data_IF_679563325636
#
_entry.id   IF_679563325636
#
_cell.length_a   1.000
_cell.length_b   1.000
_cell.length_c   1.000
_cell.angle_alpha   90.00
_cell.angle_beta   90.00
_cell.angle_gamma   90.00
#
_symmetry.space_group_name_H-M   'P 1'
#
loop_
_entity.id
_entity.type
_entity.pdbx_description
1 polymer ?
#
# COMPACT_ATOMS: atom_id res chain seq x y z
N UNK A 1 -47.68 -69.14 -5.05
CA UNK A 1 -47.78 -67.37 -6.17
C UNK A 1 -45.92 -67.17 -5.40
N UNK A 2 -45.28 -66.88 -6.58
CA UNK A 2 -44.08 -66.19 -6.58
C UNK A 2 -42.90 -66.96 -5.53
N UNK A 3 -41.67 -67.02 -6.42
CA UNK A 3 -40.75 -66.94 -7.14
C UNK A 3 -40.28 -65.63 -6.88
N UNK A 4 -39.19 -65.72 -6.47
CA UNK A 4 -38.22 -66.80 -7.59
C UNK A 4 -36.89 -66.94 -7.06
N UNK A 5 -35.73 -67.49 -7.17
CA UNK A 5 -34.08 -68.00 -6.66
C UNK A 5 -32.92 -67.03 -7.43
N UNK A 6 -31.74 -66.33 -6.95
CA UNK A 6 -31.31 -67.03 -5.66
C UNK A 6 -29.71 -66.99 -5.92
N UNK A 7 -28.90 -66.73 -4.64
CA UNK A 7 -27.27 -67.15 -4.78
C UNK A 7 -26.83 -65.45 -4.60
N UNK A 8 -25.73 -65.09 -3.23
CA UNK A 8 -24.34 -65.59 -3.05
C UNK A 8 -23.45 -64.77 -4.04
N UNK A 9 -22.40 -64.29 -3.35
CA UNK A 9 -21.45 -64.33 -1.79
C UNK A 9 -20.21 -62.86 -2.28
N UNK A 10 -20.40 -62.28 -1.32
CA UNK A 10 -18.66 -61.83 -0.21
C UNK A 10 -17.79 -62.75 -0.68
N UNK A 11 -16.71 -61.94 -0.64
CA UNK A 11 -15.38 -61.09 -0.13
C UNK A 11 -14.23 -60.45 -0.21
N UNK A 12 -13.26 -59.50 0.17
CA UNK A 12 -13.64 -59.48 1.37
C UNK A 12 -12.08 -58.33 1.20
N UNK A 13 -11.58 -57.26 1.61
CA UNK A 13 -10.03 -56.53 2.14
C UNK A 13 -9.46 -56.58 3.51
N UNK A 14 -8.24 -56.57 2.97
CA UNK A 14 -7.00 -56.78 4.26
C UNK A 14 -6.09 -55.71 4.58
N UNK A 15 -5.37 -55.57 5.83
CA UNK A 15 -4.55 -54.66 6.61
C UNK A 15 -3.44 -55.32 7.57
N UNK A 16 -2.50 -55.21 7.53
CA UNK A 16 -1.29 -54.83 8.63
C UNK A 16 -1.80 -56.26 9.96
N UNK A 17 -0.70 -56.35 10.31
CA UNK A 17 0.98 -56.00 10.53
C UNK A 17 2.04 -57.07 11.12
N UNK A 18 3.31 -57.32 11.04
CA UNK A 18 4.03 -57.71 11.82
C UNK A 18 5.90 -57.44 11.36
N UNK A 19 6.79 -56.81 12.39
CA UNK A 19 7.74 -56.75 11.78
C UNK A 19 8.80 -57.00 12.73
N UNK A 20 10.52 -56.53 12.90
CA UNK A 20 11.64 -56.85 11.60
C UNK A 20 12.16 -57.57 11.81
N UNK A 21 13.35 -57.55 11.18
CA UNK A 21 14.99 -57.37 11.20
C UNK A 21 15.79 -57.02 10.17
N UNK A 22 17.47 -56.55 10.26
CA UNK A 22 17.90 -55.91 9.45
C UNK A 22 19.41 -56.38 9.76
N UNK A 23 19.94 -56.24 8.33
CA UNK A 23 21.08 -56.19 7.86
C UNK A 23 21.70 -55.64 6.39
N UNK A 24 22.96 -55.55 6.22
CA UNK A 24 23.05 -54.25 5.11
C UNK A 24 23.25 -53.93 3.49
N UNK A 25 23.17 -52.85 3.14
CA UNK A 25 23.50 -52.93 1.65
C UNK A 25 24.91 -51.87 1.16
N UNK A 26 25.27 -51.72 0.62
CA UNK A 26 26.81 -51.13 0.66
C UNK A 26 26.75 -49.86 -0.41
N UNK A 27 27.51 -49.02 0.03
CA UNK A 27 27.71 -47.55 -0.99
C UNK A 27 28.49 -47.57 -2.00
N UNK A 28 27.86 -46.80 -2.62
CA UNK A 28 29.05 -46.28 -4.50
C UNK A 28 30.08 -45.20 -4.10
N UNK A 29 31.17 -45.31 -4.80
CA UNK A 29 31.99 -44.08 -4.16
C UNK A 29 31.90 -44.08 -6.24
N UNK A 30 32.86 -42.89 -6.25
CA UNK A 30 32.78 -42.22 -7.67
C UNK A 30 33.72 -42.97 -8.57
N UNK A 31 33.39 -42.93 -9.78
CA UNK A 31 34.68 -43.47 -11.11
C UNK A 31 35.08 -42.09 -11.75
N UNK A 32 35.45 -42.07 -11.41
CA UNK A 32 37.25 -40.94 -12.11
C UNK A 32 36.98 -41.35 -13.94
N UNK A 33 37.39 -40.30 -14.90
CA UNK A 33 36.85 -40.87 -16.27
C UNK A 33 38.41 -39.99 -16.58
N UNK A 34 39.96 -40.53 -17.13
CA UNK A 34 40.61 -40.09 -17.97
C UNK A 34 40.47 -39.95 -19.52
N UNK A 35 40.98 -38.96 -20.40
CA UNK A 35 40.69 -38.31 -21.30
C UNK A 35 42.30 -37.85 -21.88
N UNK A 36 42.73 -38.88 -23.10
CA UNK A 36 44.15 -38.80 -23.10
C UNK A 36 44.19 -37.60 -24.49
N UNK A 37 45.47 -37.07 -24.12
CA UNK A 37 45.69 -35.62 -24.97
C UNK A 37 46.91 -36.30 -26.22
N UNK A 38 47.01 -35.27 -26.89
CA UNK A 38 48.15 -35.39 -28.58
C UNK A 38 47.46 -35.40 -29.64
N UNK A 39 47.90 -34.22 -30.90
CA UNK A 39 48.77 -33.17 -30.30
C UNK A 39 48.11 -31.78 -32.10
N UNK A 40 48.61 -31.08 -31.54
CA UNK A 40 48.49 -29.88 -32.45
C UNK A 40 49.20 -28.31 -32.13
N UNK A 41 50.22 -28.39 -32.98
CA UNK A 41 51.74 -27.33 -32.74
C UNK A 41 50.94 -25.92 -32.63
N UNK A 42 51.49 -25.03 -31.98
CA UNK A 42 51.34 -23.19 -31.66
C UNK A 42 51.93 -22.81 -33.21
N UNK A 43 51.84 -21.56 -33.58
CA UNK A 43 52.73 -20.86 -32.43
C UNK A 43 52.04 -19.51 -31.89
N UNK A 44 53.34 -18.63 -31.31
CA UNK A 44 52.91 -16.99 -30.19
C UNK A 44 52.66 -16.26 -31.24
N UNK A 45 52.22 -15.04 -30.63
CA UNK A 45 52.69 -13.59 -30.95
C UNK A 45 52.91 -12.86 -29.36
N UNK A 46 53.60 -11.90 -29.29
CA UNK A 46 54.39 -11.32 -28.46
C UNK A 46 53.95 -9.85 -28.34
N UNK A 47 53.45 -9.07 -27.61
CA UNK A 47 53.50 -8.17 -27.00
C UNK A 47 52.98 -7.47 -25.31
N UNK A 48 54.00 -6.85 -24.61
CA UNK A 48 54.69 -6.04 -25.03
C UNK A 48 54.76 -4.91 -23.72
N UNK A 49 55.25 -5.27 -22.53
CA UNK A 49 55.10 -4.02 -21.60
C UNK A 49 56.42 -3.11 -21.55
N UNK A 50 56.49 -2.25 -20.87
CA UNK A 50 57.66 -1.18 -20.40
C UNK A 50 57.79 -0.35 -19.34
N UNK A 51 57.90 0.40 -18.67
CA UNK A 51 58.68 -0.13 -17.21
C UNK A 51 58.36 1.10 -16.28
N UNK A 52 58.60 0.33 -14.88
CA UNK A 52 58.73 1.11 -13.71
C UNK A 52 59.21 2.48 -13.66
N UNK A 53 58.84 3.00 -12.74
CA UNK A 53 59.70 3.51 -11.71
C UNK A 53 59.58 2.88 -10.37
N UNK A 54 60.34 3.60 -9.18
CA UNK A 54 60.02 2.81 -7.62
C UNK A 54 60.84 3.72 -6.88
N UNK A 55 60.45 3.47 -6.10
CA UNK A 55 61.45 4.18 -4.85
C UNK A 55 61.06 3.80 -3.36
N UNK A 56 61.72 3.12 -2.30
CA UNK A 56 62.22 2.55 -1.41
C UNK A 56 63.17 2.82 -0.60
N UNK A 57 63.37 2.43 0.89
CA UNK A 57 62.35 1.68 1.39
C UNK A 57 62.20 2.39 3.06
N UNK A 58 61.30 1.37 3.71
CA UNK A 58 61.59 -0.11 4.74
C UNK A 58 60.88 0.08 6.04
N UNK A 59 60.65 -0.96 7.14
CA UNK A 59 61.44 -2.50 6.89
C UNK A 59 60.42 -3.05 8.27
N UNK A 60 60.41 -4.48 7.97
CA UNK A 60 60.10 -5.54 9.22
C UNK A 60 58.91 -5.58 9.05
N UNK A 61 57.95 -6.87 8.52
CA UNK A 61 58.39 -8.45 8.92
C UNK A 61 58.61 -9.06 9.60
N UNK A 62 57.17 -9.79 10.90
CA UNK A 62 57.20 -10.77 11.58
C UNK A 62 56.00 -11.32 11.46
N UNK A 63 55.96 -12.86 11.21
CA UNK A 63 54.89 -13.81 11.38
C UNK A 63 55.96 -15.28 11.48
N UNK A 64 55.60 -16.40 12.15
CA UNK A 64 54.27 -16.93 12.48
C UNK A 64 53.90 -17.14 13.88
N UNK A 65 52.46 -18.16 14.31
CA UNK A 65 52.75 -19.55 14.04
C UNK A 65 51.48 -19.69 15.16
N UNK A 66 50.58 -20.76 14.68
CA UNK A 66 49.70 -21.66 15.02
C UNK A 66 49.44 -22.25 16.40
N UNK A 67 47.83 -22.08 16.80
CA UNK A 67 47.54 -22.74 17.26
C UNK A 67 45.69 -22.89 17.81
N UNK A 68 45.12 -23.98 17.26
CA UNK A 68 43.97 -24.54 17.85
C UNK A 68 44.44 -26.22 17.81
N UNK A 69 43.33 -26.87 18.74
CA UNK A 69 42.09 -26.76 19.31
C UNK A 69 41.64 -26.85 20.59
N UNK A 70 40.49 -26.63 20.98
CA UNK A 70 39.60 -27.70 21.42
C UNK A 70 38.33 -27.53 22.13
N UNK A 71 37.03 -27.65 21.58
CA UNK A 71 35.71 -27.98 22.47
C UNK A 71 35.69 -29.62 23.34
N UNK A 72 34.62 -29.56 24.11
CA UNK A 72 34.29 -30.82 24.33
C UNK A 72 32.34 -30.83 24.42
N UNK A 73 31.78 -30.91 23.07
CA UNK A 73 30.61 -31.91 23.83
C UNK A 73 29.38 -32.20 24.79
N UNK A 74 28.49 -31.47 24.71
CA UNK A 74 27.00 -32.08 24.83
C UNK A 74 26.57 -33.03 26.08
N UNK A 75 25.79 -32.37 27.01
CA UNK A 75 24.80 -33.22 27.45
C UNK A 75 23.33 -33.19 27.28
N UNK A 76 22.45 -33.92 27.05
CA UNK A 76 21.23 -33.76 26.74
C UNK A 76 20.43 -34.02 27.72
N UNK A 77 18.82 -33.35 28.01
CA UNK A 77 17.69 -34.01 28.94
C UNK A 77 16.83 -33.22 29.06
N UNK A 78 15.89 -33.95 28.98
CA UNK A 78 14.28 -33.35 28.75
C UNK A 78 13.46 -34.43 29.79
N UNK A 79 11.61 -34.39 29.80
CA UNK A 79 11.28 -33.05 31.07
C UNK A 79 11.02 -33.82 32.29
N UNK A 80 10.41 -33.24 33.12
CA UNK A 80 9.22 -33.93 33.38
C UNK A 80 8.23 -32.92 34.13
N UNK A 81 7.22 -33.52 33.95
CA UNK A 81 5.61 -32.83 34.89
C UNK A 81 4.34 -34.30 34.60
N UNK A 82 3.84 -33.84 35.93
CA UNK A 82 2.98 -32.98 36.90
C UNK A 82 2.74 -33.12 38.08
N UNK A 83 2.23 -31.68 38.89
CA UNK A 83 1.00 -32.42 39.94
C UNK A 83 0.46 -30.73 40.47
N UNK A 84 -0.80 -30.23 40.79
CA UNK A 84 -1.96 -30.66 40.72
C UNK A 84 -2.90 -30.15 41.69
N UNK A 85 -4.10 -29.94 41.80
CA UNK A 85 -5.03 -29.35 42.50
C UNK A 85 -5.22 -28.46 43.27
N UNK A 86 -5.96 -27.35 43.82
CA UNK A 86 -7.65 -27.56 42.83
C UNK A 86 -8.51 -26.54 43.70
N UNK A 87 -9.39 -26.35 42.43
CA UNK A 87 -10.54 -25.27 42.96
C UNK A 87 -11.53 -26.26 43.41
N UNK A 88 -12.82 -25.94 44.37
CA UNK A 88 -14.05 -25.94 43.99
C UNK A 88 -15.37 -24.89 43.88
N UNK A 89 -15.76 -24.35 42.71
CA UNK A 89 -17.47 -24.52 42.84
C UNK A 89 -17.84 -23.39 43.33
N UNK A 90 -18.92 -22.29 43.40
CA UNK A 90 -19.62 -21.96 42.16
C UNK A 90 -21.35 -22.89 42.79
N UNK A 91 -22.29 -21.78 43.51
CA UNK A 91 -23.53 -21.91 42.67
C UNK A 91 -24.73 -20.93 42.95
N UNK A 92 -25.56 -20.33 42.37
CA UNK A 92 -26.50 -19.45 42.53
C UNK A 92 -27.76 -19.54 43.44
N UNK A 93 -28.40 -18.50 43.68
CA UNK A 93 -29.83 -19.00 44.80
C UNK A 93 -30.33 -17.84 44.20
N UNK A 94 -32.04 -17.48 44.34
CA UNK A 94 -33.11 -16.75 44.23
C UNK A 94 -34.15 -16.36 45.22
N UNK A 95 -34.66 -15.43 45.33
CA UNK A 95 -35.62 -15.06 46.29
C UNK A 95 -35.07 -14.79 48.01
N UNK A 96 -35.83 -14.22 49.06
CA UNK A 96 -37.17 -13.49 48.51
C UNK A 96 -37.08 -11.89 49.55
N UNK A 97 -38.17 -11.33 49.36
CA UNK A 97 -38.66 -10.03 50.57
C UNK A 97 -39.42 -11.05 52.14
N UNK A 98 -39.76 -9.43 52.65
CA UNK A 98 -40.16 -8.48 52.57
C UNK A 98 -40.06 -7.06 53.66
N UNK A 99 -40.43 -6.03 53.15
CA UNK A 99 -40.89 -5.14 53.86
C UNK A 99 -41.19 -4.60 55.60
N UNK A 100 -41.73 -3.81 55.70
CA UNK A 100 -42.58 -2.57 55.66
C UNK A 100 -41.51 -1.10 56.49
N UNK A 101 -41.75 -0.31 56.17
CA UNK A 101 -42.67 0.77 56.17
C UNK A 101 -42.36 2.34 56.16
N UNK A 102 -42.87 3.19 55.75
CA UNK A 102 -44.23 4.27 55.13
C UNK A 102 -44.01 5.43 55.11
N UNK A 103 -44.31 5.84 53.27
CA UNK A 103 -45.82 6.49 53.03
C UNK A 103 -46.33 7.91 53.81
N UNK A 104 -46.63 8.96 52.44
CA UNK A 104 -47.61 9.79 52.66
C UNK A 104 -47.06 10.98 51.87
N UNK A 105 -47.81 11.18 50.83
CA UNK A 105 -48.07 12.65 50.38
C UNK A 105 -49.72 12.96 50.28
N UNK A 106 -49.57 14.15 50.22
CA UNK A 106 -50.83 15.27 49.59
C UNK A 106 -50.46 16.46 49.55
N UNK A 107 -50.62 16.92 48.67
CA UNK A 107 -50.85 18.58 47.80
C UNK A 107 -51.59 19.75 48.34
N UNK A 108 -51.95 20.71 47.55
CA UNK A 108 -51.47 21.94 47.81
C UNK A 108 -52.10 23.23 48.48
N UNK A 109 -51.20 24.45 48.76
CA UNK A 109 -52.25 25.56 48.50
C UNK A 109 -51.17 27.00 48.66
N UNK A 110 -51.92 27.51 48.00
CA UNK A 110 -52.11 29.26 47.78
C UNK A 110 -50.74 30.28 48.28
N UNK A 111 -50.50 30.98 47.27
CA UNK A 111 -50.61 32.57 47.83
C UNK A 111 -51.21 33.50 49.03
N UNK A 112 -50.33 34.27 48.80
CA UNK A 112 -51.01 35.69 48.20
C UNK A 112 -49.96 37.05 48.37
N UNK A 113 -50.28 37.89 47.30
CA UNK A 113 -49.71 39.47 47.19
C UNK A 113 -50.05 40.57 46.24
N UNK A 114 -50.91 41.81 46.38
CA UNK A 114 -50.66 42.90 45.52
C UNK A 114 -51.49 42.45 44.08
N UNK A 115 -52.45 43.36 43.80
CA UNK A 115 -53.17 44.25 43.92
C UNK A 115 -52.57 46.04 43.30
N UNK A 116 -53.45 46.76 42.51
CA UNK A 116 -54.57 47.18 42.15
C UNK A 116 -54.73 47.44 40.90
N UNK A 117 -56.01 47.80 40.03
CA UNK A 117 -56.59 48.31 39.25
C UNK A 117 -57.04 50.20 39.38
N UNK A 118 -56.90 50.63 38.25
CA UNK A 118 -58.39 51.21 38.15
C UNK A 118 -58.61 51.00 36.63
N UNK A 119 -59.56 50.73 35.91
CA UNK A 119 -59.91 51.40 34.55
C UNK A 119 -60.86 52.85 34.44
N UNK A 120 -60.54 53.42 33.25
CA UNK A 120 -61.91 53.74 32.37
C UNK A 120 -61.44 53.27 30.59
N UNK A 121 -62.69 53.55 30.21
CA UNK A 121 -63.06 54.20 28.87
C UNK A 121 -61.93 53.64 28.00
N UNK A 122 -62.59 51.97 27.13
CA UNK A 122 -62.84 52.06 25.65
C UNK A 122 -62.53 52.94 24.18
N UNK A 123 -61.02 52.75 23.06
CA UNK A 123 -61.33 53.42 22.27
C UNK A 123 -60.51 52.15 21.50
N UNK A 124 -61.66 51.98 19.85
CA UNK A 124 -61.44 50.55 19.11
C UNK A 124 -60.24 50.91 18.58
N UNK A 125 -59.30 49.88 18.64
CA UNK A 125 -58.25 49.27 17.94
C UNK A 125 -58.19 48.03 17.10
N UNK A 126 -58.90 47.75 16.47
CA UNK A 126 -58.64 46.50 15.71
C UNK A 126 -57.23 45.81 15.57
N UNK A 127 -57.30 45.26 16.40
CA UNK A 127 -55.79 44.19 16.32
C UNK A 127 -55.85 43.30 15.40
N UNK A 128 -55.84 43.25 14.24
CA UNK A 128 -55.89 42.18 13.17
C UNK A 128 -54.52 41.11 13.61
N UNK A 129 -55.08 40.42 14.03
CA UNK A 129 -54.16 38.79 13.74
C UNK A 129 -54.33 38.41 12.84
N UNK A 130 -52.92 38.48 12.07
CA UNK A 130 -52.52 38.19 10.97
C UNK A 130 -52.43 36.81 11.05
N UNK A 131 -53.45 35.70 10.66
CA UNK A 131 -53.05 34.25 9.92
C UNK A 131 -52.31 34.05 9.79
N UNK A 132 -51.07 33.46 10.02
CA UNK A 132 -49.53 33.53 8.60
C UNK A 132 -50.36 31.88 8.06
N UNK A 133 -50.26 32.04 6.92
CA UNK A 133 -50.56 31.14 6.02
C UNK A 133 -49.79 29.78 6.33
N UNK A 134 -49.83 28.37 6.92
CA UNK A 134 -49.35 27.68 7.22
C UNK A 134 -48.12 27.59 6.37
N UNK A 135 -46.87 27.75 7.05
CA UNK A 135 -45.81 27.28 6.22
C UNK A 135 -45.25 26.07 5.72
N UNK A 136 -45.79 26.24 4.40
CA UNK A 136 -45.41 25.20 3.72
C UNK A 136 -43.93 24.20 3.99
N UNK A 137 -44.17 23.44 4.06
CA UNK A 137 -42.80 22.20 4.59
C UNK A 137 -41.74 22.12 3.37
N UNK A 138 -40.73 22.88 3.66
CA UNK A 138 -39.64 22.86 1.81
C UNK A 138 -39.74 21.30 1.50
N UNK A 139 -40.27 20.97 0.09
CA UNK A 139 -40.31 19.88 -0.11
C UNK A 139 -39.53 19.01 -0.40
N UNK A 140 -39.26 17.51 0.14
CA UNK A 140 -37.92 16.81 0.08
C UNK A 140 -37.82 16.87 -1.32
N UNK A 141 -36.69 17.26 -1.54
CA UNK A 141 -36.30 17.64 -3.52
C UNK A 141 -36.62 16.10 -3.64
N UNK A 142 -37.22 15.48 -4.95
CA UNK A 142 -37.08 14.51 -5.37
C UNK A 142 -35.83 13.76 -5.79
N UNK A 143 -35.64 12.43 -4.95
CA UNK A 143 -34.65 11.92 -5.45
C UNK A 143 -33.85 11.94 -6.60
N UNK A 144 -33.37 12.88 -7.59
CA UNK A 144 -32.96 12.73 -8.68
C UNK A 144 -32.07 11.03 -8.89
N UNK A 145 -32.79 9.98 -8.80
CA UNK A 145 -32.65 8.76 -8.94
C UNK A 145 -31.58 8.91 -10.31
N UNK A 146 -30.48 8.81 -10.38
CA UNK A 146 -29.32 9.08 -11.72
C UNK A 146 -29.46 7.59 -12.63
N UNK A 147 -30.26 7.79 -13.54
CA UNK A 147 -30.55 7.33 -14.38
C UNK A 147 -29.41 7.14 -14.91
N UNK A 148 -28.33 6.51 -15.08
CA UNK A 148 -26.84 6.54 -16.05
C UNK A 148 -27.60 6.70 -17.63
N UNK A 149 -27.14 7.88 -18.33
CA UNK A 149 -27.95 8.02 -19.42
C UNK A 149 -27.11 6.94 -20.50
N UNK A 150 -28.14 6.84 -21.59
CA UNK A 150 -28.25 5.70 -22.04
C UNK A 150 -26.88 4.99 -23.20
N UNK A 151 -26.46 6.53 -23.43
CA UNK A 151 -25.07 6.92 -23.96
C UNK A 151 -23.82 6.56 -23.52
N UNK A 152 -23.75 6.56 -21.66
CA UNK A 152 -22.50 6.30 -21.38
C UNK A 152 -22.68 4.70 -20.64
N UNK A 153 -23.85 3.91 -20.71
CA UNK A 153 -23.66 2.19 -20.51
C UNK A 153 -23.41 1.90 -21.50
N UNK A 154 -23.89 2.48 -22.71
CA UNK A 154 -23.21 2.17 -24.33
C UNK A 154 -21.94 2.34 -24.58
N UNK A 155 -21.39 3.15 -23.65
CA UNK A 155 -19.76 3.61 -23.56
C UNK A 155 -19.35 2.27 -22.96
N UNK A 156 -19.63 2.34 -21.53
CA UNK A 156 -19.24 1.09 -21.15
C UNK A 156 -19.42 -0.34 -21.61
N UNK A 157 -20.23 -0.31 -22.50
CA UNK A 157 -20.39 -1.52 -23.41
C UNK A 157 -19.45 -1.78 -24.06
N UNK A 158 -19.07 -1.03 -24.80
CA UNK A 158 -18.15 -0.65 -25.89
C UNK A 158 -16.70 -0.71 -25.12
N UNK A 159 -16.29 -0.12 -24.09
CA UNK A 159 -15.07 -0.36 -23.18
C UNK A 159 -15.04 -2.33 -22.79
N UNK A 160 -15.93 -2.63 -22.50
CA UNK A 160 -15.90 -4.19 -22.26
C UNK A 160 -15.35 -4.94 -23.35
N UNK A 161 -16.40 -4.39 -24.58
CA UNK A 161 -16.13 -5.62 -25.74
C UNK A 161 -14.70 -5.48 -26.32
N UNK A 162 -13.90 -4.19 -26.27
CA UNK A 162 -13.13 -3.81 -26.64
C UNK A 162 -11.99 -4.11 -25.82
N UNK A 163 -12.05 -4.01 -24.22
CA UNK A 163 -11.31 -5.01 -23.23
C UNK A 163 -11.35 -6.64 -23.36
N UNK A 164 -12.62 -7.18 -24.01
CA UNK A 164 -12.22 -8.77 -24.11
C UNK A 164 -11.85 -9.06 -25.33
N UNK A 165 -12.31 -8.71 -26.62
CA UNK A 165 -11.67 -8.24 -27.89
C UNK A 165 -9.72 -8.12 -28.15
N UNK A 166 -9.48 -7.70 -26.89
CA UNK A 166 -7.79 -7.41 -26.64
C UNK A 166 -7.19 -8.67 -25.85
N UNK A 167 -8.39 -9.13 -24.76
CA UNK A 167 -7.83 -10.05 -23.64
C UNK A 167 -7.63 -11.04 -24.86
N UNK A 168 -9.14 -11.44 -25.59
CA UNK A 168 -8.53 -12.71 -26.89
C UNK A 168 -7.85 -12.81 -27.84
N UNK A 169 -7.36 -11.31 -28.42
CA UNK A 169 -6.52 -11.19 -29.13
C UNK A 169 -5.22 -11.49 -28.66
N UNK A 170 -4.57 -11.12 -27.48
CA UNK A 170 -3.09 -11.88 -27.04
C UNK A 170 -3.49 -12.85 -26.58
N UNK A 171 -4.31 -14.01 -25.86
CA UNK A 171 -4.89 -15.30 -25.94
C UNK A 171 -4.34 -15.68 -26.96
N UNK A 172 -5.06 -15.09 -28.19
CA UNK A 172 -4.58 -16.04 -29.57
C UNK A 172 -3.07 -16.25 -29.81
N UNK A 173 -2.19 -14.90 -29.84
CA UNK A 173 -1.13 -14.60 -30.18
C UNK A 173 -0.21 -15.86 -28.92
N UNK A 174 -0.57 -15.70 -27.65
CA UNK A 174 0.32 -16.40 -27.00
C UNK A 174 0.07 -17.82 -27.11
N UNK A 175 -1.45 -18.38 -27.52
CA UNK A 175 -0.87 -19.81 -28.14
C UNK A 175 -0.41 -19.93 -29.35
N UNK A 176 -0.07 -19.05 -30.28
CA UNK A 176 1.32 -19.15 -31.26
C UNK A 176 2.14 -20.18 -31.10
N UNK A 177 2.96 -20.10 -31.80
CA UNK A 177 4.75 -20.88 -31.85
C UNK A 177 5.50 -19.34 -31.57
N UNK A 178 5.19 -18.60 -31.71
CA UNK A 178 5.98 -17.27 -31.93
C UNK A 178 5.34 -16.57 -30.94
N UNK A 179 4.06 -16.41 -30.33
CA UNK A 179 3.91 -16.14 -28.71
C UNK A 179 4.45 -16.97 -27.72
N UNK A 180 4.86 -18.75 -28.03
CA UNK A 180 5.44 -19.51 -26.97
C UNK A 180 6.67 -19.37 -26.99
N UNK A 181 7.50 -19.06 -27.88
CA UNK A 181 9.18 -19.00 -28.35
C UNK A 181 9.35 -17.59 -28.29
N UNK A 182 8.38 -16.23 -27.89
CA UNK A 182 8.84 -15.40 -27.29
C UNK A 182 8.95 -15.34 -25.59
N UNK A 183 7.59 -16.19 -25.13
CA UNK A 183 7.93 -16.55 -23.63
C UNK A 183 8.65 -17.14 -23.05
N UNK A 184 9.27 -17.96 -23.76
CA UNK A 184 10.37 -19.11 -23.66
C UNK A 184 11.56 -18.56 -23.73
N UNK A 185 11.87 -17.36 -23.99
CA UNK A 185 13.59 -16.71 -24.42
C UNK A 185 13.30 -15.24 -23.38
N UNK A 186 11.59 -14.75 -22.90
CA UNK A 186 11.74 -13.55 -22.09
C UNK A 186 10.37 -14.04 -20.88
N UNK A 187 10.75 -14.63 -20.69
CA UNK A 187 9.66 -15.70 -19.11
C UNK A 187 8.67 -14.05 -18.20
N UNK A 188 9.61 -12.89 -18.39
CA UNK A 188 8.36 -12.17 -17.25
C UNK A 188 9.54 -11.16 -16.51
N UNK A 189 10.43 -11.71 -16.40
CA UNK A 189 12.10 -11.34 -15.34
C UNK A 189 13.61 -11.91 -15.80
N UNK A 190 14.48 -11.27 -15.75
CA UNK A 190 15.71 -11.51 -15.65
C UNK A 190 16.26 -11.56 -14.35
N UNK A 191 17.48 -12.39 -14.37
CA UNK A 191 18.48 -12.56 -13.03
C UNK A 191 19.20 -11.21 -12.77
N UNK A 192 18.82 -10.81 -11.91
CA UNK A 192 19.51 -9.58 -11.05
C UNK A 192 20.27 -9.90 -9.22
N UNK A 193 21.35 -11.07 -9.66
CA UNK A 193 22.22 -11.31 -8.90
C UNK A 193 22.47 -10.52 -7.66
N UNK A 194 22.88 -9.57 -7.94
CA UNK A 194 23.48 -8.57 -6.58
C UNK A 194 21.83 -7.76 -5.49
N UNK A 195 20.92 -8.24 -6.45
CA UNK A 195 19.65 -7.51 -5.64
C UNK A 195 19.30 -8.04 -4.24
N UNK A 196 19.18 -7.54 -2.87
CA UNK A 196 19.03 -7.82 -1.76
C UNK A 196 17.43 -8.88 -1.39
N UNK A 197 17.70 -9.75 -1.28
CA UNK A 197 16.76 -10.62 -0.69
C UNK A 197 15.36 -10.21 0.23
N UNK A 198 14.36 -10.78 0.01
CA UNK A 198 13.22 -10.05 1.16
C UNK A 198 12.50 -8.83 1.42
N UNK A 199 11.87 -8.22 2.73
CA UNK A 199 11.71 -6.69 2.63
C UNK A 199 11.61 -6.33 3.96
N UNK A 200 12.26 -5.50 4.08
CA UNK A 200 13.29 -5.08 5.63
C UNK A 200 11.76 -3.96 5.89
N UNK A 201 12.27 -3.87 7.46
CA UNK A 201 10.66 -3.09 8.02
C UNK A 201 10.38 -1.82 7.13
N UNK A 202 12.00 -1.42 6.90
CA UNK A 202 11.81 0.46 6.46
C UNK A 202 10.84 0.69 5.28
N UNK A 203 11.13 -0.23 4.41
CA UNK A 203 10.52 -0.51 2.73
C UNK A 203 9.06 -0.74 3.69
N UNK A 204 8.58 -1.60 4.19
CA UNK A 204 7.36 -1.95 4.59
C UNK A 204 6.39 -0.46 5.08
N UNK A 205 7.54 0.06 5.72
CA UNK A 205 7.22 1.28 6.74
C UNK A 205 7.05 2.66 5.54
N UNK A 206 8.00 3.24 4.61
CA UNK A 206 8.14 3.72 3.78
C UNK A 206 6.45 3.23 2.71
N UNK A 207 6.28 2.28 2.24
CA UNK A 207 5.58 1.84 1.36
C UNK A 207 3.86 1.94 2.20
N UNK A 208 4.06 1.87 3.66
CA UNK A 208 2.70 2.36 4.17
C UNK A 208 2.20 4.13 4.47
N UNK A 209 3.69 4.43 4.92
CA UNK A 209 3.72 5.89 5.31
C UNK A 209 3.22 7.03 3.52
N UNK A 210 3.73 6.13 3.05
CA UNK A 210 3.50 7.14 0.80
C UNK A 210 2.24 6.76 0.79
N UNK A 211 1.69 5.88 0.92
CA UNK A 211 0.19 5.52 0.30
C UNK A 211 -0.44 6.20 1.61
N UNK A 212 -0.53 6.92 2.79
CA UNK A 212 -1.10 7.38 3.39
C UNK A 212 -1.18 8.80 2.94
N UNK A 213 0.32 9.32 2.83
CA UNK A 213 0.30 10.77 2.48
C UNK A 213 -0.32 10.82 0.65
N UNK A 214 -0.10 10.26 0.06
CA UNK A 214 -0.56 9.86 -1.44
C UNK A 214 -2.24 9.83 -1.24
N UNK A 215 -2.86 9.10 -0.46
CA UNK A 215 -4.30 9.74 -0.25
C UNK A 215 -4.77 10.85 -0.02
N UNK A 216 -3.93 11.49 0.74
CA UNK A 216 -3.93 13.07 1.41
C UNK A 216 -4.28 13.94 0.79
N UNK A 217 -2.51 13.75 -0.24
CA UNK A 217 -2.19 14.91 -1.11
C UNK A 217 -3.28 14.69 -2.33
N UNK A 218 -3.52 13.46 -3.20
CA UNK A 218 -4.78 13.26 -3.87
C UNK A 218 -5.93 14.27 -3.79
N UNK A 219 -6.34 13.80 -2.23
CA UNK A 219 -7.55 14.57 -1.68
C UNK A 219 -7.46 16.08 -2.06
N UNK A 220 -6.46 16.61 -1.15
CA UNK A 220 -6.69 18.12 -0.29
C UNK A 220 -5.95 18.65 -2.57
N UNK A 221 -5.45 18.12 -3.16
CA UNK A 221 -5.35 18.36 -4.55
C UNK A 221 -6.26 18.94 -5.36
N UNK A 222 -7.70 17.55 -5.70
CA UNK A 222 -8.91 17.65 -6.07
C UNK A 222 -9.80 18.82 -4.92
N UNK A 223 -9.37 18.58 -3.74
CA UNK A 223 -10.18 19.97 -3.09
C UNK A 223 -10.03 21.26 -3.69
N UNK A 224 -8.73 21.46 -4.08
CA UNK A 224 -7.70 23.01 -4.40
C UNK A 224 -8.37 23.01 -6.01
N UNK A 225 -8.56 21.97 -6.88
CA UNK A 225 -9.49 22.02 -7.97
C UNK A 225 -11.05 22.23 -7.60
N UNK A 226 -11.65 22.32 -6.91
CA UNK A 226 -13.33 22.54 -5.99
C UNK A 226 -13.41 23.81 -5.35
N UNK A 227 -12.15 24.24 -4.54
CA UNK A 227 -12.61 25.42 -3.74
C UNK A 227 -12.82 26.78 -4.61
N UNK A 228 -14.04 27.18 -4.36
CA UNK A 228 -14.29 28.33 -5.09
C UNK A 228 -13.98 29.56 -4.09
N UNK A 229 -14.44 28.91 -2.75
CA UNK A 229 -14.61 30.41 -1.53
C UNK A 229 -13.67 29.44 -0.37
N UNK A 230 -12.50 29.59 -0.15
CA UNK A 230 -11.83 29.04 0.99
C UNK A 230 -12.48 29.37 2.18
N UNK A 231 -12.45 28.34 3.47
CA UNK A 231 -13.47 28.20 4.68
C UNK A 231 -12.86 29.45 5.52
N UNK A 232 -11.23 29.43 5.55
CA UNK A 232 -9.99 29.65 6.40
C UNK A 232 -9.05 29.81 5.52
N UNK A 233 -8.01 31.06 5.58
CA UNK A 233 -6.46 30.74 5.15
C UNK A 233 -5.77 30.90 6.34
N UNK A 234 -4.40 31.14 5.47
CA UNK A 234 -2.92 31.12 6.08
C UNK A 234 -2.06 32.05 5.98
N UNK A 235 -1.58 32.58 6.75
CA UNK A 235 -0.53 33.99 6.55
C UNK A 235 0.42 33.56 7.29
N UNK A 236 1.86 33.63 6.93
CA UNK A 236 3.14 33.34 7.31
C UNK A 236 3.73 34.20 8.32
N UNK A 237 4.20 33.92 9.49
CA UNK A 237 5.38 34.44 10.48
C UNK A 237 6.12 35.96 9.68
N UNK A 238 6.60 35.34 9.34
CA UNK A 238 8.03 35.74 7.48
C UNK A 238 7.28 36.49 6.52
N UNK A 239 6.33 36.48 6.50
CA UNK A 239 5.35 37.23 5.12
C UNK A 239 4.09 38.18 5.45
N UNK A 240 3.64 38.33 5.96
CA UNK A 240 2.19 39.03 6.52
C UNK A 240 1.37 39.74 5.08
N UNK A 241 2.40 39.51 3.85
CA UNK A 241 1.21 39.74 2.75
C UNK A 241 0.91 39.14 1.71
N UNK A 242 1.35 37.99 2.42
CA UNK A 242 1.36 36.48 1.30
C UNK A 242 -0.17 35.91 2.28
N UNK A 243 -1.03 35.61 1.34
CA UNK A 243 -2.40 34.55 2.05
C UNK A 243 -2.50 33.51 1.01
N UNK A 244 -2.70 32.45 1.58
CA UNK A 244 -3.12 31.52 1.06
C UNK A 244 -4.40 30.55 1.45
N UNK A 245 -5.24 29.68 0.92
CA UNK A 245 -6.42 28.66 1.41
C UNK A 245 -5.75 27.79 2.79
N UNK A 246 -6.20 27.64 3.89
CA UNK A 246 -5.59 26.75 4.48
C UNK A 246 -5.58 25.06 3.86
N UNK A 247 -6.70 24.75 2.36
CA UNK A 247 -6.38 23.91 2.27
C UNK A 247 -5.10 24.14 1.25
N UNK A 248 -4.68 24.79 0.82
CA UNK A 248 -3.35 24.88 -0.31
C UNK A 248 -2.09 25.17 1.03
N UNK A 249 -2.28 25.44 1.99
CA UNK A 249 -1.64 24.93 2.89
C UNK A 249 -1.33 23.55 3.81
N UNK A 250 -2.47 23.01 3.64
CA UNK A 250 -2.39 21.49 4.29
C UNK A 250 -1.34 20.97 3.11
N UNK A 251 -2.10 20.53 1.80
CA UNK A 251 -1.45 20.44 0.35
C UNK A 251 0.25 20.34 0.63
N UNK A 252 0.44 21.38 0.38
CA UNK A 252 1.94 21.96 0.81
C UNK A 252 2.58 21.38 1.80
N UNK A 253 2.04 21.19 2.92
CA UNK A 253 2.66 20.28 4.46
C UNK A 253 2.60 18.81 3.85
N UNK A 254 1.91 18.17 3.58
CA UNK A 254 1.53 16.86 2.89
C UNK A 254 2.62 16.78 2.08
N UNK A 255 3.01 17.37 1.46
CA UNK A 255 3.95 17.53 -0.05
C UNK A 255 5.36 17.78 0.54
N UNK A 256 5.47 18.10 1.55
CA UNK A 256 6.58 18.60 2.05
C UNK A 256 7.42 17.09 2.90
N UNK A 257 6.27 16.44 3.86
CA UNK A 257 6.47 15.09 4.77
C UNK A 257 7.07 13.71 3.63
N UNK A 258 6.02 13.96 2.25
CA UNK A 258 6.66 13.17 1.34
C UNK A 258 7.63 13.27 0.62
N UNK A 259 7.91 14.44 0.21
CA UNK A 259 9.30 14.87 -0.27
C UNK A 259 10.35 14.36 0.89
N UNK A 260 9.93 14.58 2.02
CA UNK A 260 11.38 14.28 3.07
C UNK A 260 11.20 12.35 2.84
N UNK A 261 9.97 12.66 2.72
CA UNK A 261 9.78 10.25 3.01
C UNK A 261 10.79 9.91 1.92
N UNK A 262 10.24 10.86 0.73
CA UNK A 262 11.05 9.88 -0.49
C UNK A 262 12.14 10.15 -0.51
N UNK A 263 13.09 11.04 0.10
CA UNK A 263 14.76 11.61 0.00
C UNK A 263 15.04 10.49 1.09
N UNK A 264 14.51 10.23 2.27
CA UNK A 264 14.92 8.67 3.23
C UNK A 264 14.77 7.68 2.59
N UNK A 265 13.94 7.50 1.69
CA UNK A 265 13.77 6.19 0.97
C UNK A 265 14.67 6.10 -0.24
N UNK A 266 15.16 7.21 -0.89
CA UNK A 266 16.12 6.98 -2.06
C UNK A 266 17.20 6.61 -1.52
N UNK A 267 18.09 7.81 -0.28
CA UNK A 267 18.86 7.43 0.12
C UNK A 267 19.09 5.93 1.29
N UNK A 268 18.17 5.72 1.51
CA UNK A 268 17.91 3.82 2.12
C UNK A 268 18.17 3.23 0.84
N UNK A 269 17.30 3.29 -0.07
CA UNK A 269 18.03 2.41 -1.46
C UNK A 269 19.02 2.41 -2.09
N UNK A 270 19.56 3.50 -2.28
CA UNK A 270 21.22 3.41 -2.14
C UNK A 270 22.48 3.16 -1.26
N UNK A 271 22.02 3.15 0.02
CA UNK A 271 22.75 2.78 0.88
C UNK A 271 22.87 1.20 1.33
N UNK A 272 21.38 0.63 1.40
CA UNK A 272 21.15 -0.47 1.24
C UNK A 272 21.43 -1.57 0.30
N UNK A 273 21.52 -1.09 -0.94
CA UNK A 273 21.40 -1.69 -2.08
C UNK A 273 20.35 -2.22 -2.87
N UNK A 274 18.85 -1.78 -2.58
CA UNK A 274 17.87 -1.94 -2.84
C UNK A 274 17.28 -1.57 -3.82
N UNK A 275 18.32 -0.44 -4.57
CA UNK A 275 18.00 0.31 -5.66
C UNK A 275 18.16 -0.64 -6.55
N UNK A 276 18.40 -1.56 -7.10
CA UNK A 276 18.32 -2.90 -7.94
C UNK A 276 17.21 -3.65 -8.28
N UNK A 277 16.31 -3.57 -7.49
CA UNK A 277 14.97 -4.01 -7.36
C UNK A 277 14.50 -2.56 -8.51
N UNK A 278 14.64 -1.88 -8.71
CA UNK A 278 13.67 -0.58 -9.17
C UNK A 278 14.52 0.51 -10.19
N UNK A 279 15.38 -0.07 -10.50
CA UNK A 279 16.39 0.44 -11.40
C UNK A 279 16.82 -0.62 -12.40
N UNK A 280 16.68 -0.73 -13.84
CA UNK A 280 16.60 -1.51 -14.46
C UNK A 280 18.58 -1.72 -14.97
N UNK A 281 19.01 -2.72 -14.76
CA UNK A 281 20.42 -3.36 -14.70
C UNK A 281 20.97 -4.21 -15.75
N UNK A 282 19.65 -4.46 -16.68
CA UNK A 282 19.83 -4.92 -18.22
C UNK A 282 18.92 -4.37 -18.72
N UNK A 283 19.25 -4.52 -20.46
CA UNK A 283 18.49 -4.24 -21.66
C UNK A 283 16.88 -5.48 -22.10
N UNK A 284 17.28 -6.45 -21.06
CA UNK A 284 16.21 -7.73 -21.05
C UNK A 284 15.30 -7.30 -20.60
N UNK A 285 15.00 -5.98 -19.59
CA UNK A 285 14.00 -5.49 -18.92
C UNK A 285 12.78 -4.74 -19.54
N UNK A 286 13.20 -4.74 -20.89
CA UNK A 286 12.01 -4.17 -22.37
C UNK A 286 11.31 -5.71 -22.92
N UNK A 287 12.14 -6.66 -23.18
CA UNK A 287 11.36 -7.26 -24.11
C UNK A 287 10.87 -8.40 -23.11
N UNK A 288 11.32 -8.24 -21.62
CA UNK A 288 10.50 -9.27 -20.74
C UNK A 288 9.17 -8.38 -20.19
N UNK A 289 9.45 -6.98 -19.79
CA UNK A 289 7.88 -6.22 -19.80
C UNK A 289 6.99 -6.35 -20.56
N UNK A 290 7.78 -6.73 -22.13
CA UNK A 290 6.46 -7.19 -22.92
C UNK A 290 5.70 -8.27 -22.57
N UNK A 291 6.79 -9.42 -22.34
CA UNK A 291 5.98 -10.65 -22.00
C UNK A 291 4.60 -10.72 -20.77
N UNK A 292 5.43 -9.75 -19.70
CA UNK A 292 4.67 -9.53 -18.83
C UNK A 292 3.34 -8.82 -18.73
N UNK A 293 3.47 -7.83 -19.45
CA UNK A 293 2.35 -7.05 -20.24
C UNK A 293 1.38 -8.20 -20.92
N UNK A 294 1.73 -8.51 -22.05
CA UNK A 294 0.82 -10.00 -22.41
C UNK A 294 0.31 -10.98 -21.27
N UNK A 295 0.95 -11.40 -20.68
CA UNK A 295 0.61 -12.25 -19.50
C UNK A 295 -0.64 -11.49 -18.60
N UNK A 296 -0.31 -9.98 -18.46
CA UNK A 296 -1.29 -9.84 -17.51
C UNK A 296 -2.33 -9.01 -18.36
N UNK A 297 -2.62 -9.14 -19.72
CA UNK A 297 -3.33 -9.02 -20.62
C UNK A 297 -3.81 -9.75 -20.71
N UNK A 298 -3.65 -11.39 -21.16
CA UNK A 298 -4.56 -12.35 -21.28
C UNK A 298 -5.07 -13.04 -20.09
N UNK A 299 -4.89 -12.40 -18.81
CA UNK A 299 -5.81 -12.67 -17.18
C UNK A 299 -5.06 -14.24 -17.16
N UNK A 300 -3.73 -14.21 -17.36
CA UNK A 300 -2.86 -15.37 -17.36
C UNK A 300 -1.58 -15.40 -16.64
N UNK A 301 -2.30 -14.55 -15.21
CA UNK A 301 -1.99 -13.95 -14.16
C UNK A 301 -0.07 -14.25 -13.87
N UNK A 302 1.66 -13.75 -14.24
CA UNK A 302 2.78 -14.08 -13.25
C UNK A 302 2.97 -14.29 -12.22
N UNK A 303 2.21 -15.14 -11.45
CA UNK A 303 2.16 -15.24 -9.90
C UNK A 303 3.13 -15.90 -9.01
N UNK A 304 4.42 -16.45 -9.87
CA UNK A 304 5.29 -17.20 -10.04
C UNK A 304 6.55 -15.59 -10.20
N UNK A 305 6.13 -14.91 -9.03
CA UNK A 305 7.59 -14.21 -8.85
C UNK A 305 8.58 -14.58 -7.85
N UNK A 306 9.96 -14.54 -8.21
CA UNK A 306 10.53 -14.84 -7.03
C UNK A 306 10.62 -13.76 -5.59
N UNK A 307 10.84 -14.41 -4.50
CA UNK A 307 10.61 -13.46 -3.48
C UNK A 307 11.48 -12.41 -3.33
N UNK A 308 12.64 -12.19 -4.28
CA UNK A 308 13.87 -11.35 -4.27
C UNK A 308 13.23 -10.43 -5.31
N UNK A 309 12.61 -10.23 -6.44
CA UNK A 309 12.74 -9.51 -7.68
C UNK A 309 11.31 -9.58 -8.21
N UNK A 310 10.94 -8.43 -8.43
CA UNK A 310 9.77 -8.12 -9.63
C UNK A 310 10.03 -8.08 -11.01
N UNK A 311 8.53 -8.18 -11.28
CA UNK A 311 8.82 -9.08 -12.99
C UNK A 311 9.16 -7.44 -13.33
N UNK A 312 9.80 -7.54 -14.78
CA UNK A 312 9.88 -6.49 -15.70
C UNK A 312 9.00 -5.11 -15.89
N UNK A 313 7.88 -5.20 -16.01
CA UNK A 313 6.69 -4.62 -16.13
C UNK A 313 6.17 -3.82 -14.80
N UNK A 314 6.51 -5.07 -13.92
CA UNK A 314 6.16 -4.09 -12.83
C UNK A 314 7.90 -2.89 -12.17
N UNK A 315 8.97 -3.25 -12.45
CA UNK A 315 10.27 -3.15 -11.88
C UNK A 315 10.08 -1.21 -13.07
N UNK A 316 9.82 -1.35 -14.61
CA UNK A 316 9.59 -0.73 -15.42
C UNK A 316 8.34 0.56 -14.78
N UNK A 317 7.57 0.51 -13.96
CA UNK A 317 6.04 1.10 -13.36
C UNK A 317 6.78 1.66 -12.58
N UNK A 318 8.02 0.95 -11.73
CA UNK A 318 8.17 1.41 -10.06
C UNK A 318 9.48 2.64 -10.51
N UNK A 319 10.79 2.56 -11.44
CA UNK A 319 11.28 3.15 -11.71
C UNK A 319 11.01 4.71 -12.50
N UNK A 320 9.81 4.25 -13.13
CA UNK A 320 9.15 5.77 -13.74
C UNK A 320 7.97 6.01 -12.97
N UNK A 321 8.06 5.88 -11.75
CA UNK A 321 7.04 6.44 -10.78
C UNK A 321 7.70 6.59 -9.76
N UNK A 322 9.19 6.52 -9.09
CA UNK A 322 10.06 7.35 -8.38
C UNK A 322 10.96 7.94 -9.10
N UNK A 323 11.24 7.61 -9.73
CA UNK A 323 12.70 8.84 -10.97
C UNK A 323 12.26 9.39 -11.75
N UNK A 324 11.15 9.22 -12.54
CA UNK A 324 10.51 10.89 -13.26
C UNK A 324 8.75 10.97 -12.90
N UNK A 325 7.81 10.17 -12.33
CA UNK A 325 6.86 10.89 -11.99
C UNK A 325 6.68 11.53 -10.43
N UNK A 326 7.57 11.36 -9.29
CA UNK A 326 7.19 11.87 -8.51
C UNK A 326 8.37 13.43 -8.84
N UNK A 327 9.68 13.06 -9.21
CA UNK A 327 10.39 14.45 -9.60
C UNK A 327 9.92 15.48 -10.16
N UNK A 328 8.92 14.69 -11.07
CA UNK A 328 8.29 15.90 -12.23
C UNK A 328 6.82 16.17 -11.38
N UNK A 329 6.23 16.00 -9.99
CA UNK A 329 5.11 16.46 -9.30
C UNK A 329 5.99 17.09 -8.39
N UNK A 330 7.21 17.11 -7.73
CA UNK A 330 7.90 17.98 -7.27
C UNK A 330 8.38 18.91 -7.89
N UNK A 331 8.95 19.31 -8.79
CA UNK A 331 8.57 20.45 -9.80
C UNK A 331 8.09 21.44 -10.18
N UNK A 332 6.66 20.58 -10.37
CA UNK A 332 5.65 21.23 -11.28
C UNK A 332 5.30 21.97 -9.38
N UNK A 333 4.80 21.06 -8.81
CA UNK A 333 4.50 21.45 -7.21
C UNK A 333 5.02 22.68 -6.98
N UNK A 334 6.46 22.55 -6.25
CA UNK A 334 7.19 23.85 -5.98
C UNK A 334 7.19 24.88 -6.97
N UNK A 335 6.99 24.58 -7.93
CA UNK A 335 6.76 25.80 -8.72
C UNK A 335 5.29 27.01 -8.73
N UNK A 336 4.35 26.10 -8.72
CA UNK A 336 3.01 26.63 -8.28
C UNK A 336 2.99 27.11 -6.81
N UNK A 337 4.26 26.61 -5.87
CA UNK A 337 4.00 27.04 -4.53
C UNK A 337 4.73 28.41 -3.71
N UNK A 338 4.37 28.55 -2.91
CA UNK A 338 4.70 30.24 -2.48
C UNK A 338 6.44 29.90 -1.97
N UNK A 339 7.20 29.63 -2.66
CA UNK A 339 8.62 29.06 -2.19
C UNK A 339 8.77 29.68 -3.54
N UNK A 340 8.61 29.28 -4.59
CA UNK A 340 9.13 30.21 -5.96
C UNK A 340 9.50 31.91 -5.68
N UNK A 341 10.37 32.14 -6.50
CA UNK A 341 10.51 33.94 -6.55
C UNK A 341 9.97 34.34 -7.84
N UNK A 342 9.42 35.12 -7.66
CA UNK A 342 8.51 35.69 -8.22
C UNK A 342 8.93 36.89 -8.93
N UNK A 343 10.47 37.31 -8.84
CA UNK A 343 11.21 38.54 -8.71
C UNK A 343 12.05 37.95 -10.03
N UNK A 344 12.43 36.51 -10.07
CA UNK A 344 13.56 35.89 -11.45
C UNK A 344 12.79 35.97 -12.60
N UNK A 345 12.82 36.91 -13.32
CA UNK A 345 12.37 36.85 -14.46
C UNK A 345 12.46 35.96 -15.24
N UNK A 346 13.90 35.81 -16.15
CA UNK A 346 14.79 34.74 -16.77
C UNK A 346 13.98 33.24 -16.26
N UNK A 347 14.00 33.19 -14.94
CA UNK A 347 13.94 31.89 -14.24
C UNK A 347 11.89 31.27 -14.45
N UNK A 348 11.24 32.57 -14.58
CA UNK A 348 9.88 32.41 -14.95
C UNK A 348 9.23 32.31 -16.45
N UNK A 349 10.20 33.06 -17.13
CA UNK A 349 10.14 32.64 -18.61
C UNK A 349 10.37 31.64 -18.98
N UNK A 350 11.56 30.84 -18.43
CA UNK A 350 12.04 29.51 -18.28
C UNK A 350 11.23 28.36 -17.84
N UNK A 351 10.60 28.53 -17.00
CA UNK A 351 9.20 27.61 -16.88
C UNK A 351 7.91 28.32 -16.42
N UNK A 352 7.13 28.21 -17.31
CA UNK A 352 5.59 29.34 -17.02
C UNK A 352 5.03 28.30 -15.94
N UNK A 353 4.35 28.94 -15.44
CA UNK A 353 3.40 28.41 -14.57
C UNK A 353 2.18 28.01 -14.86
N UNK A 354 1.73 28.04 -16.06
CA UNK A 354 0.68 27.56 -16.95
C UNK A 354 1.16 25.84 -17.25
N UNK A 355 2.31 26.19 -18.09
CA UNK A 355 2.91 24.94 -18.09
C UNK A 355 3.18 23.50 -16.93
N UNK A 356 3.61 23.83 -15.76
CA UNK A 356 3.56 23.60 -14.49
C UNK A 356 2.30 23.07 -13.96
N UNK A 357 0.97 23.90 -14.32
CA UNK A 357 -0.05 23.18 -13.41
C UNK A 357 -0.75 22.29 -15.06
N UNK A 358 -0.22 22.48 -16.34
CA UNK A 358 -0.92 21.59 -17.54
C UNK A 358 -0.30 20.10 -16.86
N UNK A 359 1.44 20.12 -16.74
CA UNK A 359 1.39 18.87 -16.06
C UNK A 359 1.44 18.00 -14.89
N UNK A 360 1.13 19.23 -13.65
CA UNK A 360 1.17 18.32 -12.78
C UNK A 360 -0.52 17.88 -12.39
N UNK A 361 -1.33 17.89 -13.22
CA UNK A 361 -2.56 17.66 -13.37
C UNK A 361 -2.89 15.90 -13.77
N UNK A 362 -2.09 15.64 -14.97
CA UNK A 362 -1.86 14.55 -15.61
C UNK A 362 -1.24 13.55 -14.58
N UNK A 363 0.18 14.28 -13.98
CA UNK A 363 0.86 13.24 -12.90
C UNK A 363 -0.19 12.56 -11.63
N UNK A 364 -0.86 13.75 -11.16
CA UNK A 364 -1.84 13.60 -10.17
C UNK A 364 -2.86 12.36 -10.85
N UNK A 365 -3.22 12.33 -11.88
CA UNK A 365 -3.90 11.67 -12.58
C UNK A 365 -3.30 9.75 -12.71
N UNK A 366 -1.66 10.03 -13.50
CA UNK A 366 -0.89 8.67 -13.44
C UNK A 366 -1.17 8.28 -12.13
N UNK A 367 -0.82 8.70 -11.05
CA UNK A 367 -0.71 8.51 -9.62
C UNK A 367 -1.96 7.60 -8.90
N UNK A 368 -3.23 8.62 -9.51
CA UNK A 368 -3.96 7.99 -9.15
C UNK A 368 -4.61 6.65 -9.84
N UNK A 369 -4.16 6.42 -11.36
CA UNK A 369 -4.49 5.16 -11.93
C UNK A 369 -3.32 3.94 -11.21
N UNK A 370 -1.50 4.60 -11.50
CA UNK A 370 -1.13 3.94 -10.72
C UNK A 370 -1.29 2.90 -9.82
N UNK A 371 -1.91 3.85 -8.40
CA UNK A 371 -2.28 3.55 -7.40
C UNK A 371 -3.70 2.23 -7.71
N UNK A 372 -4.57 2.52 -7.99
CA UNK A 372 -5.61 1.84 -8.60
C UNK A 372 -5.39 0.52 -9.01
N UNK A 373 -4.86 0.68 -10.28
CA UNK A 373 -3.90 -0.85 -10.66
C UNK A 373 -2.97 -1.71 -10.40
N UNK A 374 -2.31 -1.02 -9.69
CA UNK A 374 -1.28 -1.42 -8.50
C UNK A 374 -2.27 -2.51 -7.27
N UNK A 375 -3.32 -1.76 -6.63
CA UNK A 375 -4.35 -2.59 -5.39
C UNK A 375 -5.07 -3.32 -6.06
N UNK A 376 -5.44 -3.32 -7.45
CA UNK A 376 -6.67 -4.48 -8.45
C UNK A 376 -5.52 -5.96 -8.18
N UNK A 377 -4.20 -5.61 -8.98
CA UNK A 377 -3.32 -6.12 -9.32
C UNK A 377 -2.83 -7.31 -7.89
N UNK A 378 -2.36 -6.38 -6.62
CA UNK A 378 -2.22 -7.00 -5.49
C UNK A 378 -3.24 -7.73 -4.71
N UNK A 379 -4.47 -7.96 -4.97
CA UNK A 379 -5.35 -8.42 -4.39
C UNK A 379 -5.58 -9.89 -6.09
N UNK A 380 -5.32 -9.15 -7.19
CA UNK A 380 -5.37 -10.46 -8.37
C UNK A 380 -4.79 -11.58 -8.08
N UNK A 381 -3.11 -11.15 -8.12
CA UNK A 381 -2.15 -12.42 -8.26
C UNK A 381 -1.77 -12.94 -6.76
N UNK A 382 -2.78 -12.99 -5.67
CA UNK A 382 -2.45 -13.70 -4.27
C UNK A 382 -2.91 -12.72 -3.06
N UNK A 383 -3.25 -12.17 -3.07
CA UNK A 383 -3.86 -11.24 -2.23
C UNK A 383 -3.11 -11.70 -0.51
N UNK A 384 -3.36 -12.54 0.29
CA UNK A 384 -2.66 -12.67 1.46
C UNK A 384 -1.45 -12.93 1.57
N UNK A 385 -0.93 -13.33 0.57
CA UNK A 385 0.87 -13.51 -0.11
C UNK A 385 1.76 -12.26 0.13
N UNK A 386 0.78 -11.27 -0.83
CA UNK A 386 0.87 -10.07 -1.36
C UNK A 386 1.18 -9.02 -0.13
N UNK A 387 -0.11 -8.96 0.69
CA UNK A 387 -0.51 -8.12 1.84
C UNK A 387 0.61 -8.41 2.79
N UNK A 388 1.38 -9.88 3.32
CA UNK A 388 1.76 -10.29 3.72
C UNK A 388 4.03 -9.53 3.53
N UNK A 389 4.03 -9.74 2.10
CA UNK A 389 5.00 -8.93 1.70
C UNK A 389 5.14 -7.53 1.87
N UNK A 390 3.73 -6.53 2.18
CA UNK A 390 3.39 -5.16 1.90
C UNK A 390 3.53 -4.71 3.19
N UNK A 391 3.36 -5.75 4.06
CA UNK A 391 3.34 -5.24 5.73
C UNK A 391 3.58 -5.69 7.20
N UNK A 392 4.33 -7.46 6.45
CA UNK A 392 4.90 -8.03 7.75
C UNK A 392 6.60 -8.47 6.84
N UNK A 393 6.67 -8.12 5.64
CA UNK A 393 7.82 -8.64 5.17
C UNK A 393 8.47 -9.87 5.38
N UNK A 394 7.00 -10.86 5.22
CA UNK A 394 6.77 -12.49 5.45
C UNK A 394 6.44 -12.96 4.61
N UNK A 395 7.04 -14.07 3.60
CA UNK A 395 6.66 -14.57 2.82
C UNK A 395 5.77 -15.79 3.09
N UNK A 396 4.50 -15.41 3.55
CA UNK A 396 3.70 -16.08 3.99
C UNK A 396 2.00 -16.12 3.76
N UNK A 397 1.42 -17.33 3.42
CA UNK A 397 -0.31 -16.90 3.28
C UNK A 397 -1.04 -17.16 4.05
N UNK A 398 -1.13 -16.38 5.23
CA UNK A 398 -1.79 -15.81 6.63
C UNK A 398 -2.64 -14.45 6.60
N UNK A 399 -3.32 -14.35 7.61
CA UNK A 399 -3.84 -12.96 7.89
C UNK A 399 -2.88 -11.87 8.50
N UNK A 400 -2.22 -12.45 8.63
CA UNK A 400 -1.46 -11.01 9.41
C UNK A 400 -1.55 -9.67 8.84
N UNK A 401 -0.90 -10.01 7.61
CA UNK A 401 -0.72 -8.67 6.90
C UNK A 401 -2.59 -7.98 5.91
N UNK A 402 -2.64 -9.02 6.74
CA UNK A 402 -4.38 -8.36 5.55
C UNK A 402 -5.24 -7.76 6.55
N UNK A 403 -4.72 -7.99 8.23
CA UNK A 403 -5.55 -7.10 9.31
C UNK A 403 -5.06 -5.95 9.69
N UNK A 404 -3.19 -5.69 9.03
CA UNK A 404 -2.40 -4.84 9.15
C UNK A 404 -2.90 -3.85 8.34
N UNK A 405 -3.35 -4.20 6.84
CA UNK A 405 -4.06 -3.40 5.69
C UNK A 405 -5.48 -2.71 5.82
N UNK A 406 -5.94 -3.50 6.86
CA UNK A 406 -7.49 -2.97 7.08
C UNK A 406 -7.20 -1.86 8.49
N UNK A 407 -6.45 -2.11 9.12
CA UNK A 407 -5.85 -1.09 9.77
C UNK A 407 -5.11 0.49 9.02
N UNK A 408 -4.62 -0.33 8.49
CA UNK A 408 -4.15 0.85 7.92
C UNK A 408 -4.78 2.06 7.17
N UNK A 409 -6.40 1.03 6.43
CA UNK A 409 -7.06 1.81 5.93
C UNK A 409 -7.77 2.98 6.65
N UNK A 410 -8.50 2.15 8.20
CA UNK A 410 -8.85 3.01 8.94
C UNK A 410 -8.43 4.06 9.25
N UNK A 411 -6.63 3.88 9.27
CA UNK A 411 -5.67 5.01 9.80
C UNK A 411 -5.76 6.47 9.36
N UNK A 412 -5.42 5.66 7.41
CA UNK A 412 -5.53 6.87 6.07
C UNK A 412 -7.34 7.38 6.36
N UNK A 413 -8.17 6.22 6.23
CA UNK A 413 -9.51 7.05 6.50
C UNK A 413 -9.73 8.22 7.91
N UNK A 414 -9.13 8.32 8.79
CA UNK A 414 -8.68 9.01 9.87
C UNK A 414 -8.48 10.23 9.72
N UNK A 415 -7.36 10.30 8.92
CA UNK A 415 -6.92 11.40 8.62
C UNK A 415 -7.26 11.80 7.47
N UNK A 416 -7.96 11.15 6.54
CA UNK A 416 -8.52 12.14 5.73
C UNK A 416 -9.79 12.84 6.10
N UNK A 417 -10.50 12.18 7.10
CA UNK A 417 -11.36 13.07 8.08
C UNK A 417 -10.82 14.12 8.55
N UNK A 418 -9.54 13.68 9.21
CA UNK A 418 -8.80 14.88 10.08
C UNK A 418 -8.05 16.05 9.16
N UNK A 419 -8.21 16.13 8.16
CA UNK A 419 -8.05 17.12 6.76
C UNK A 419 -8.99 18.17 6.48
N UNK A 420 -9.61 18.41 7.84
CA UNK A 420 -10.81 19.68 7.23
C UNK A 420 -10.35 20.79 8.55
N UNK A 421 -10.41 22.06 7.65
CA UNK A 421 -9.92 23.11 8.03
C UNK A 421 -10.42 23.56 9.78
N UNK A 422 -11.04 23.08 10.56
CA UNK A 422 -11.42 23.13 11.92
C UNK A 422 -10.40 22.33 12.18
N UNK A 423 -9.96 21.25 12.18
CA UNK A 423 -8.90 20.04 12.83
C UNK A 423 -7.28 20.82 12.81
N UNK A 424 -7.17 20.98 11.08
CA UNK A 424 -5.76 21.63 10.90
C UNK A 424 -5.67 22.84 11.39
N UNK A 425 -6.20 23.99 11.76
CA UNK A 425 -6.55 25.55 11.89
C UNK A 425 -5.46 25.71 13.15
N UNK A 426 -5.48 24.58 13.92
CA UNK A 426 -4.48 24.77 15.40
C UNK A 426 -3.23 24.18 14.61
N UNK A 427 -2.89 23.07 14.40
CA UNK A 427 -1.97 22.88 13.96
C UNK A 427 -1.12 24.04 12.94
N UNK A 428 -2.12 24.80 11.61
CA UNK A 428 -1.12 25.52 11.13
C UNK A 428 -0.81 26.92 11.74
N UNK A 429 -1.79 27.16 12.93
CA UNK A 429 -1.51 28.21 13.80
C UNK A 429 0.11 28.54 14.52
N UNK A 430 0.59 27.43 14.83
CA UNK A 430 2.10 27.27 15.45
C UNK A 430 3.04 28.00 13.95
N UNK A 431 2.72 28.02 12.66
CA UNK A 431 3.41 28.43 11.50
C UNK A 431 3.03 29.65 11.14
N UNK A 432 2.14 30.09 11.31
CA UNK A 432 1.42 31.11 10.82
C UNK A 432 0.17 31.94 11.59
N UNK A 433 -0.13 32.82 10.94
CA UNK A 433 -1.73 33.08 11.78
C UNK A 433 -2.55 32.53 10.70
N UNK A 434 -3.92 32.12 11.05
CA UNK A 434 -5.10 31.61 10.89
C UNK A 434 -6.09 32.67 11.00
N UNK A 435 -7.33 32.77 9.70
CA UNK A 435 -8.01 33.33 9.82
C UNK A 435 -9.18 33.12 8.78
N UNK A 436 -10.48 33.60 8.67
CA UNK A 436 -11.50 33.20 8.02
C UNK A 436 -11.15 34.57 6.86
#
# INVERSE_FOLDING_TARGET
MSGDSGRRRRGLPRTEAEAPASAPTPTPTPTEVEVPQDESSAPARRRGGLPRTADAPSSNAAEPSTATPNAPETKSSEPPAPTASAAPRRRAGLGSGPSPSQASTPEPRSEPGASAAPEPAASTAERTRTETPPTERPGTPPRRRSRIPVWAAAGIGGVIILAAVLVLTVQWFLGTDTGRSFLSRYPGQYEQPDAPGGYPWWLNWAHFFNAFLMVLIIKTGIQIRRETKPEAYWTPKWGRKRRISLTIWTHNALDLLWVLNGVVFVVLLAVTGYWSRVVPTSWEVFPNAVSAALQYVSLDWPTAGDWAHYNSAQELAYFFTIFVAAPLAIATGVRMSGLWPDDKHNLNKAFPVEWARAVHFPVMIYFTTFILLHVILVFATGALRNLNQIYTGQDATNWAGFWLFVLSLVVIIGAALATRPVIVAPLASLFGRVGR
#
